data_IF_667322161025
#
_entry.id   IF_667322161025
#
_cell.length_a   1.000
_cell.length_b   1.000
_cell.length_c   1.000
_cell.angle_alpha   90.00
_cell.angle_beta   90.00
_cell.angle_gamma   90.00
#
_symmetry.space_group_name_H-M   'P 1'
#
loop_
_entity.id
_entity.type
_entity.pdbx_description
1 polymer ?
#
# COMPACT_ATOMS: atom_id res chain seq x y z
N UNK A 1 -2.78 -14.47 -3.64
CA UNK A 1 -2.12 -13.75 -4.76
C UNK A 1 -2.70 -13.45 -5.42
N UNK A 2 -2.99 -11.69 -4.82
CA UNK A 2 -4.64 -11.06 -5.53
C UNK A 2 -3.72 -9.93 -6.75
N UNK A 3 -4.18 -10.66 -8.26
CA UNK A 3 -4.73 -10.15 -8.85
C UNK A 3 -5.47 -9.68 -9.03
N UNK A 4 -6.26 -8.56 -9.42
CA UNK A 4 -7.51 -7.83 -9.75
C UNK A 4 -8.58 -8.21 -9.71
N UNK A 5 -8.47 -9.88 -10.45
CA UNK A 5 -9.60 -11.04 -10.17
C UNK A 5 -9.84 -11.22 -8.94
N UNK A 6 -8.89 -11.39 -8.24
CA UNK A 6 -9.10 -12.14 -6.99
C UNK A 6 -8.90 -11.08 -6.15
N UNK A 7 -8.59 -9.88 -5.83
CA UNK A 7 -9.20 -8.58 -4.80
C UNK A 7 -10.65 -8.47 -4.33
N UNK A 8 -10.87 -8.18 -3.39
CA UNK A 8 -12.20 -8.08 -3.09
C UNK A 8 -12.75 -6.53 -3.55
N UNK A 9 -13.61 -6.70 -4.50
CA UNK A 9 -13.75 -5.30 -5.22
C UNK A 9 -12.90 -5.41 -6.00
N UNK A 10 -12.41 -6.22 -6.57
CA UNK A 10 -11.16 -5.99 -7.87
C UNK A 10 -11.79 -5.34 -9.09
N UNK A 11 -13.41 -5.71 -9.19
CA UNK A 11 -14.15 -5.01 -10.50
C UNK A 11 -14.58 -3.56 -10.51
N UNK A 12 -14.38 -3.16 -9.21
CA UNK A 12 -14.59 -1.45 -8.91
C UNK A 12 -13.14 -0.90 -9.09
N UNK A 13 -13.55 0.25 -9.95
CA UNK A 13 -12.48 1.22 -10.31
C UNK A 13 -12.51 2.37 -8.67
N UNK A 14 -13.57 2.63 -8.06
CA UNK A 14 -13.46 3.35 -7.15
C UNK A 14 -12.96 2.93 -5.76
N UNK A 15 -12.38 1.70 -5.96
CA UNK A 15 -11.83 0.87 -5.16
C UNK A 15 -10.46 0.58 -5.03
N UNK A 16 -9.86 1.47 -6.28
CA UNK A 16 -8.89 0.80 -7.28
C UNK A 16 -7.63 1.81 -6.19
N UNK A 17 -6.77 1.35 -5.46
CA UNK A 17 -5.47 2.15 -4.87
C UNK A 17 -4.66 2.73 -5.97
N UNK A 18 -4.49 3.55 -7.31
CA UNK A 18 -3.26 4.28 -7.55
C UNK A 18 -2.57 2.98 -8.37
N UNK A 19 -3.60 1.94 -8.61
CA UNK A 19 -2.81 0.66 -9.31
C UNK A 19 -1.73 -0.03 -8.79
N UNK A 20 -2.10 0.16 -7.10
CA UNK A 20 -1.02 -0.44 -6.67
C UNK A 20 -1.89 -1.64 -5.29
N UNK A 21 -3.36 -1.29 -5.27
CA UNK A 21 -4.00 -1.82 -4.37
C UNK A 21 -5.48 -1.78 -4.93
N UNK A 22 -6.23 -2.63 -4.23
CA UNK A 22 -7.68 -2.86 -4.07
C UNK A 22 -8.00 -2.68 -2.89
N UNK A 23 -9.09 -1.43 -2.43
CA UNK A 23 -9.67 -1.66 -0.87
C UNK A 23 -11.02 -2.74 -0.56
N UNK A 24 -10.40 -3.19 0.26
CA UNK A 24 -11.56 -4.31 0.33
C UNK A 24 -12.72 -3.80 1.52
N UNK A 25 -12.94 -2.18 1.57
CA UNK A 25 -13.75 -2.32 2.63
C UNK A 25 -15.36 -2.26 1.73
N UNK A 26 -16.02 -2.46 2.57
CA UNK A 26 -17.44 -2.76 2.12
C UNK A 26 -18.33 -1.41 2.36
N UNK A 27 -18.26 -0.75 3.27
CA UNK A 27 -18.55 1.00 3.37
C UNK A 27 -17.15 1.92 2.51
N UNK A 28 -17.78 3.13 2.59
CA UNK A 28 -17.01 3.92 2.42
C UNK A 28 -15.35 4.28 2.91
N UNK A 29 -14.58 4.34 2.48
CA UNK A 29 -13.33 4.28 3.37
C UNK A 29 -12.98 5.95 2.82
N UNK A 30 -11.96 6.61 4.10
CA UNK A 30 -11.88 8.31 3.70
C UNK A 30 -10.49 8.19 4.32
N UNK A 31 -9.63 7.28 4.23
CA UNK A 31 -8.04 7.12 4.56
C UNK A 31 -7.61 7.89 3.22
N UNK A 32 -6.19 8.56 4.07
CA UNK A 32 -5.53 9.06 2.62
C UNK A 32 -4.72 7.54 1.86
N UNK A 33 -5.49 7.73 0.69
CA UNK A 33 -4.98 6.80 -0.70
C UNK A 33 -4.00 7.43 -0.78
N UNK A 34 -2.98 6.11 -1.09
CA UNK A 34 -2.10 5.13 -0.96
C UNK A 34 -1.67 4.97 0.61
N UNK A 35 -1.20 5.96 0.77
CA UNK A 35 -0.31 6.25 2.49
C UNK A 35 -0.75 5.49 3.52
N UNK A 36 -1.87 6.03 3.71
CA UNK A 36 -2.34 5.14 4.95
C UNK A 36 -2.94 3.90 4.82
N UNK A 37 -3.31 3.41 3.58
CA UNK A 37 -3.84 2.12 3.06
C UNK A 37 -2.98 1.09 3.87
N UNK A 38 -1.39 1.32 3.36
CA UNK A 38 -0.52 0.55 3.48
C UNK A 38 -0.73 -0.75 5.18
N UNK A 39 -0.88 0.34 6.02
CA UNK A 39 -1.73 -0.02 7.44
C UNK A 39 -2.50 -0.48 7.44
N UNK A 40 -3.68 -0.76 6.84
CA UNK A 40 -4.64 -1.28 6.59
C UNK A 40 -5.10 -2.06 6.84
N UNK A 41 -6.01 -2.90 7.50
CA UNK A 41 -6.19 -4.33 7.54
C UNK A 41 -6.90 -4.92 6.24
N UNK A 42 -7.70 -4.00 5.63
CA UNK A 42 -8.54 -4.13 4.50
C UNK A 42 -8.01 -3.59 2.83
N UNK A 43 -6.42 -3.26 3.25
CA UNK A 43 -5.76 -3.36 2.09
C UNK A 43 -5.38 -4.66 1.43
N UNK A 44 -5.74 -4.45 -0.14
CA UNK A 44 -4.99 -5.92 -0.89
C UNK A 44 -4.02 -5.29 -2.24
N UNK A 45 -2.71 -5.75 -1.59
CA UNK A 45 -1.52 -5.32 -2.84
C UNK A 45 -1.89 -6.07 -4.25
N UNK A 46 -1.70 -5.92 -5.19
CA UNK A 46 -1.67 -6.17 -6.33
C UNK A 46 -0.35 -6.47 -6.51
N UNK A 47 0.18 -8.17 -6.63
CA UNK A 47 1.14 -8.87 -6.89
C UNK A 47 2.51 -8.63 -7.49
N UNK A 48 1.94 -7.76 -8.94
CA UNK A 48 2.34 -7.15 -10.24
C UNK A 48 2.49 -5.62 -10.07
N UNK A 49 2.29 -4.89 -9.06
CA UNK A 49 2.22 -3.41 -9.38
C UNK A 49 3.74 -2.85 -8.71
N UNK A 50 3.77 -1.66 -8.85
CA UNK A 50 5.12 -1.03 -8.48
C UNK A 50 5.26 -0.86 -7.07
N UNK A 51 5.41 -1.27 -5.76
CA UNK A 51 5.20 -0.77 -5.16
C UNK A 51 6.84 -0.69 -4.25
N UNK A 52 7.68 -0.70 -5.23
CA UNK A 52 8.92 -0.23 -4.56
C UNK A 52 9.01 1.93 -5.19
N UNK A 53 8.52 1.66 -6.29
CA UNK A 53 7.96 3.49 -6.60
C UNK A 53 7.18 3.95 -5.02
N UNK A 54 6.35 3.21 -5.03
CA UNK A 54 5.30 3.60 -3.82
C UNK A 54 6.15 3.97 -2.19
N UNK A 55 7.05 3.01 -2.39
CA UNK A 55 8.21 3.20 -0.82
C UNK A 55 9.34 4.36 -0.89
N UNK A 56 9.72 4.67 -2.57
CA UNK A 56 10.63 5.57 -2.48
C UNK A 56 9.97 7.13 -2.64
N UNK A 57 8.51 7.17 -3.06
CA UNK A 57 7.94 8.50 -2.45
C UNK A 57 7.38 8.82 -0.80
N UNK A 58 7.20 7.55 -0.23
CA UNK A 58 6.84 7.39 1.27
C UNK A 58 7.88 8.26 1.74
N UNK A 59 8.68 7.31 1.65
CA UNK A 59 10.25 8.08 2.31
C UNK A 59 10.80 9.13 2.06
N UNK A 60 10.62 9.99 0.73
CA UNK A 60 11.04 11.22 0.00
C UNK A 60 10.28 12.08 1.44
N UNK A 61 8.72 11.77 1.10
CA UNK A 61 7.38 12.43 2.16
C UNK A 61 7.93 12.49 3.45
N UNK A 62 8.65 11.37 4.03
CA UNK A 62 9.24 11.27 5.27
C UNK A 62 10.10 12.22 5.93
N UNK A 63 11.29 11.83 5.05
CA UNK A 63 12.19 13.36 5.05
C UNK A 63 11.73 14.38 4.77
N UNK A 64 10.99 14.89 4.16
CA UNK A 64 10.67 16.06 3.91
C UNK A 64 10.08 16.58 5.53
N UNK A 65 9.07 15.80 6.21
CA UNK A 65 7.99 16.15 6.91
C UNK A 65 8.58 16.05 8.61
N UNK A 66 9.55 15.30 8.94
CA UNK A 66 10.46 14.89 9.87
C UNK A 66 10.91 16.05 10.83
N UNK A 67 11.51 17.27 9.33
CA UNK A 67 12.07 18.07 10.20
C UNK A 67 10.89 19.10 10.54
N UNK A 68 9.72 19.14 9.86
CA UNK A 68 8.81 20.64 10.42
C UNK A 68 7.73 19.72 11.54
N UNK A 69 7.49 18.47 11.54
CA UNK A 69 6.70 17.29 12.04
C UNK A 69 7.06 16.29 12.00
N UNK A 70 7.30 16.20 13.42
CA UNK A 70 8.30 14.42 14.09
C UNK A 70 6.81 13.71 14.33
N UNK A 71 5.55 13.97 14.90
CA UNK A 71 4.54 13.16 14.96
C UNK A 71 3.73 12.54 13.52
N UNK A 72 4.23 13.53 12.87
CA UNK A 72 3.42 13.41 11.33
C UNK A 72 4.66 12.28 10.88
N UNK A 73 5.75 12.71 11.22
CA UNK A 73 6.92 11.92 10.45
C UNK A 73 7.00 10.28 11.09
N UNK A 74 6.56 10.14 12.48
CA UNK A 74 6.16 8.71 12.60
C UNK A 74 5.06 7.69 11.93
N UNK A 75 3.57 8.95 11.49
CA UNK A 75 2.95 8.00 10.96
C UNK A 75 3.65 7.51 9.81
N UNK A 76 4.22 8.50 9.22
CA UNK A 76 4.95 7.62 7.34
C UNK A 76 5.97 6.47 7.88
N UNK A 77 6.55 6.48 9.22
CA UNK A 77 7.50 5.14 9.56
C UNK A 77 6.76 3.85 9.33
N UNK A 78 5.36 4.05 9.70
CA UNK A 78 4.23 3.11 9.87
C UNK A 78 4.22 2.51 8.38
N UNK A 79 4.28 3.39 7.53
CA UNK A 79 3.51 3.13 6.44
C UNK A 79 5.06 2.57 5.30
N UNK A 80 5.85 3.35 5.82
CA UNK A 80 7.12 2.56 5.09
C UNK A 80 7.14 1.24 5.54
N UNK A 81 7.26 0.45 6.78
CA UNK A 81 7.40 -0.40 7.25
C UNK A 81 6.67 -1.39 6.56
N UNK A 82 4.94 -1.37 6.44
CA UNK A 82 4.25 -1.81 5.74
C UNK A 82 3.76 -1.97 4.37
N UNK A 83 4.70 -1.24 3.80
CA UNK A 83 5.08 -0.78 2.22
C UNK A 83 6.15 -2.02 1.96
N UNK A 84 7.24 -1.84 2.72
CA UNK A 84 8.42 -3.00 2.72
C UNK A 84 8.13 -4.25 2.86
N UNK A 85 7.39 -4.49 4.23
CA UNK A 85 6.58 -5.95 4.18
C UNK A 85 5.44 -6.21 3.11
N UNK A 86 4.79 -5.56 2.25
CA UNK A 86 4.01 -6.11 1.10
C UNK A 86 5.22 -6.46 -0.44
N UNK A 87 6.21 -5.36 -0.32
CA UNK A 87 7.44 -6.01 -1.53
C UNK A 87 7.99 -7.02 -1.10
N UNK A 88 8.59 -7.41 -0.05
CA UNK A 88 8.78 -9.04 0.46
C UNK A 88 8.06 -9.87 -0.05
N UNK A 89 6.87 -10.09 0.76
CA UNK A 89 5.61 -10.85 0.76
C UNK A 89 5.76 -11.25 -1.11
N UNK A 90 5.23 -10.30 -1.62
CA UNK A 90 4.76 -10.04 -2.94
C UNK A 90 6.10 -11.07 -3.79
N UNK A 91 7.02 -10.66 -3.23
CA UNK A 91 8.77 -10.95 -4.07
C UNK A 91 8.79 -12.84 -3.43
N UNK A 92 8.37 -12.78 -2.28
CA UNK A 92 7.84 -14.84 -1.96
C UNK A 92 7.18 -15.29 -2.33
N UNK A 93 5.84 -14.57 -2.86
CA UNK A 93 4.74 -15.03 -3.48
C UNK A 93 5.51 -15.85 -4.99
N UNK A 94 5.88 -14.25 -5.60
CA UNK A 94 6.60 -14.75 -7.15
C UNK A 94 7.60 -15.78 -6.82
N UNK A 95 8.48 -16.12 -5.95
CA UNK A 95 9.62 -17.10 -6.16
C UNK A 95 8.74 -18.39 -5.69
N UNK A 96 7.44 -18.24 -4.98
CA UNK A 96 7.18 -20.05 -4.69
C UNK A 96 5.47 -20.25 -5.73
N UNK A 97 5.64 -19.34 -6.95
CA UNK A 97 5.06 -19.82 -7.90
C UNK A 97 5.87 -19.85 -9.68
N UNK A 98 6.99 -20.06 -9.41
CA UNK A 98 8.29 -20.46 -10.16
C UNK A 98 8.58 -22.17 -9.91
#
# INVERSE_FOLDING_TARGET
VTDLTSAINGDRADRLIEDVAVCGATAACLLDAPYTCYACGKFQPLLHANHREVLERLERRREQTIATDKTTGVLWDRAILACRKVILDCEAMHRSSD
#
